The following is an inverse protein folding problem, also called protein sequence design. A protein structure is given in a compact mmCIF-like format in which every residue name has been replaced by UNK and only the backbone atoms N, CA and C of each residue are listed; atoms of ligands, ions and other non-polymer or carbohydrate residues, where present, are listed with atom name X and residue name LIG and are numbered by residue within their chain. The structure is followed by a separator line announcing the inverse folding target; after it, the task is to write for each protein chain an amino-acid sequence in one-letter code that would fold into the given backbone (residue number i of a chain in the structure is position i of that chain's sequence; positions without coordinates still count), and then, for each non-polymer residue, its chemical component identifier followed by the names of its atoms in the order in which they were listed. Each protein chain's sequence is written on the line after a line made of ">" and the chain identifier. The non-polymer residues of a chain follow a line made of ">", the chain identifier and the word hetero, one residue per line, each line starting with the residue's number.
data_IF_227044663327
#
_entry.id   IF_227044663327
#
_cell.length_a   1.000
_cell.length_b   1.000
_cell.length_c   1.000
_cell.angle_alpha   90.00
_cell.angle_beta   90.00
_cell.angle_gamma   90.00
#
_symmetry.space_group_name_H-M   'P 1'
#
loop_
_entity.id
_entity.type
_entity.pdbx_description
1 polymer ?
#
# COMPACT_ATOMS: atom_id res chain seq x y z
N UNK A 1 9.96 30.28 20.42
CA UNK A 1 9.85 30.51 18.63
C UNK A 1 10.17 29.42 18.32
N UNK A 2 9.87 28.50 17.53
CA UNK A 2 10.56 27.36 17.28
C UNK A 2 10.67 27.92 15.43
N UNK A 3 11.45 28.54 14.73
CA UNK A 3 11.70 28.28 13.49
C UNK A 3 11.63 26.96 12.43
N UNK A 4 10.37 26.26 12.31
CA UNK A 4 10.35 25.49 11.29
C UNK A 4 10.71 25.92 9.54
N UNK A 5 11.34 25.77 9.31
CA UNK A 5 11.56 25.79 7.61
C UNK A 5 11.16 24.84 6.97
N UNK A 6 10.65 24.86 5.59
CA UNK A 6 10.51 23.27 5.14
C UNK A 6 12.28 22.36 4.52
N UNK A 7 13.02 22.89 5.01
CA UNK A 7 14.33 22.35 5.03
C UNK A 7 14.46 21.63 6.08
N UNK A 8 13.62 21.43 7.19
CA UNK A 8 13.70 20.39 8.52
C UNK A 8 14.31 21.50 9.46
N UNK A 9 14.41 20.59 10.69
CA UNK A 9 14.98 21.54 11.86
C UNK A 9 16.50 22.02 12.22
N UNK A 10 16.80 23.04 12.39
CA UNK A 10 18.17 24.09 12.33
C UNK A 10 19.10 22.98 13.31
N UNK A 11 20.18 22.69 12.87
CA UNK A 11 20.95 21.80 13.11
C UNK A 11 22.25 22.89 14.07
N UNK A 12 21.91 23.79 15.30
CA UNK A 12 23.07 24.15 15.70
C UNK A 12 24.33 24.07 16.13
N UNK A 13 24.45 23.05 16.31
CA UNK A 13 26.03 22.25 16.77
C UNK A 13 26.62 21.73 14.91
N UNK A 14 26.10 21.85 13.71
CA UNK A 14 26.75 22.01 12.58
C UNK A 14 26.76 23.53 11.94
N UNK A 15 25.69 24.37 12.36
CA UNK A 15 25.60 25.71 11.95
C UNK A 15 27.00 26.34 12.42
N UNK A 16 27.12 26.24 14.12
CA UNK A 16 28.29 26.86 14.67
C UNK A 16 29.52 26.47 13.62
N UNK A 17 29.31 24.87 13.83
CA UNK A 17 30.56 24.94 13.17
C UNK A 17 31.47 25.06 11.56
N UNK A 18 30.22 25.13 11.00
CA UNK A 18 30.52 26.03 9.64
C UNK A 18 30.72 27.39 9.46
N UNK A 19 30.45 28.05 10.64
CA UNK A 19 30.67 29.31 10.79
C UNK A 19 31.73 30.16 11.88
N UNK A 20 32.58 28.92 12.62
CA UNK A 20 33.48 29.26 13.12
C UNK A 20 34.63 29.91 12.26
N UNK A 21 35.10 29.71 11.22
CA UNK A 21 35.76 30.67 10.41
C UNK A 21 35.27 31.70 9.94
N UNK A 22 33.71 32.66 10.15
CA UNK A 22 33.79 33.64 9.60
C UNK A 22 33.72 34.26 11.01
N UNK A 23 34.27 34.33 12.32
CA UNK A 23 34.03 34.71 13.50
C UNK A 23 33.05 34.35 14.29
N UNK A 24 31.87 33.29 14.28
CA UNK A 24 31.12 32.58 14.71
C UNK A 24 29.46 33.22 14.52
N UNK A 25 29.80 34.25 14.15
CA UNK A 25 28.45 35.06 13.12
C UNK A 25 27.40 33.65 12.02
N UNK A 26 26.29 33.55 12.59
CA UNK A 26 25.64 32.50 11.75
C UNK A 26 25.38 33.04 10.00
N UNK A 27 26.16 33.25 9.40
CA UNK A 27 26.09 33.39 8.33
C UNK A 27 25.45 32.66 7.11
N UNK A 28 25.53 31.18 7.42
CA UNK A 28 25.13 29.70 6.80
C UNK A 28 24.40 28.56 7.94
N UNK A 29 22.75 29.19 7.52
CA UNK A 29 22.30 28.22 8.43
C UNK A 29 22.46 26.76 8.02
N UNK A 30 22.42 25.45 9.19
CA UNK A 30 22.31 24.27 8.05
C UNK A 30 21.58 23.28 8.79
N UNK A 31 20.27 23.10 8.21
CA UNK A 31 19.47 22.25 8.69
C UNK A 31 19.09 20.65 8.63
N UNK A 32 18.97 20.00 9.52
CA UNK A 32 19.12 18.55 9.57
C UNK A 32 17.87 17.96 7.69
N UNK A 33 18.49 17.70 7.47
CA UNK A 33 17.59 16.83 6.11
C UNK A 33 16.76 16.04 7.32
N UNK A 34 15.60 15.74 6.89
CA UNK A 34 14.56 14.73 7.32
C UNK A 34 15.50 13.82 6.64
N UNK A 35 15.61 12.62 6.65
CA UNK A 35 15.99 11.17 6.18
C UNK A 35 14.65 11.01 6.17
N UNK A 36 14.05 10.77 4.53
CA UNK A 36 13.07 10.58 4.22
C UNK A 36 12.58 8.79 4.94
N UNK A 37 11.65 8.94 5.88
CA UNK A 37 11.34 7.76 6.77
C UNK A 37 10.90 6.92 5.58
N UNK A 38 11.29 5.54 5.23
CA UNK A 38 10.67 4.57 4.41
C UNK A 38 9.31 4.17 5.27
N UNK A 39 8.12 4.42 4.50
CA UNK A 39 7.36 4.02 4.73
C UNK A 39 7.24 2.44 5.38
N UNK A 40 6.28 2.16 5.99
CA UNK A 40 5.66 0.61 6.13
C UNK A 40 4.60 0.36 5.50
N UNK A 41 4.71 -1.05 4.53
CA UNK A 41 4.04 -1.29 3.76
C UNK A 41 3.08 -2.36 3.92
N UNK A 42 1.71 -2.00 3.94
CA UNK A 42 0.80 -3.42 3.97
C UNK A 42 0.20 -3.29 2.35
N UNK A 43 0.11 -4.52 1.82
CA UNK A 43 -0.33 -5.07 0.56
C UNK A 43 -1.82 -5.78 0.46
N UNK A 44 -2.89 -5.65 0.38
CA UNK A 44 -4.23 -6.94 0.45
C UNK A 44 -4.11 -6.92 -1.52
N UNK A 45 -3.77 -7.73 -2.04
CA UNK A 45 -3.55 -8.31 -3.58
C UNK A 45 -5.36 -9.09 -3.69
N UNK A 46 -6.37 -9.33 -4.69
CA UNK A 46 -7.52 -9.65 -4.82
C UNK A 46 -6.35 -10.89 -5.79
N UNK A 47 -6.79 -12.20 -5.85
CA UNK A 47 -6.46 -13.17 -6.20
C UNK A 47 -7.92 -14.24 -7.09
N UNK A 48 -9.08 -13.39 -6.76
CA UNK A 48 -10.27 -13.99 -7.58
C UNK A 48 -10.08 -14.00 -9.32
N UNK A 49 -10.91 -14.81 -9.94
CA UNK A 49 -11.00 -15.11 -10.82
C UNK A 49 -11.60 -14.10 -11.65
N UNK A 50 -12.27 -13.25 -11.65
CA UNK A 50 -12.16 -11.62 -12.03
C UNK A 50 -11.02 -10.98 -12.67
N UNK A 51 -9.66 -11.21 -11.57
CA UNK A 51 -8.55 -10.13 -11.87
C UNK A 51 -7.52 -11.64 -12.25
N UNK A 52 -7.93 -12.53 -12.21
CA UNK A 52 -6.86 -13.60 -12.83
C UNK A 52 -5.68 -13.41 -13.34
N UNK A 53 -6.35 -13.13 -14.98
CA UNK A 53 -5.30 -12.08 -16.13
C UNK A 53 -4.22 -11.57 -15.21
N UNK A 54 -4.44 -10.59 -14.34
CA UNK A 54 -3.95 -9.38 -14.38
C UNK A 54 -3.25 -9.51 -12.66
N UNK A 55 -3.74 -10.74 -12.45
CA UNK A 55 -3.11 -10.91 -10.78
C UNK A 55 -2.04 -11.36 -10.64
N UNK A 56 -1.42 -11.97 -11.54
CA UNK A 56 -0.23 -12.26 -11.93
C UNK A 56 0.87 -11.27 -11.43
N UNK A 57 0.57 -10.49 -12.59
CA UNK A 57 1.31 -9.34 -12.84
C UNK A 57 1.12 -8.12 -11.54
N UNK A 58 0.17 -8.30 -10.97
CA UNK A 58 -0.17 -7.35 -9.73
C UNK A 58 0.86 -8.25 -8.71
N UNK A 59 0.79 -9.31 -8.37
CA UNK A 59 1.48 -10.08 -7.13
C UNK A 59 3.55 -10.18 -7.54
N UNK A 60 3.54 -9.78 -8.67
CA UNK A 60 4.80 -9.24 -9.41
C UNK A 60 5.83 -8.11 -8.45
N UNK A 61 4.47 -7.20 -8.67
CA UNK A 61 4.46 -5.79 -8.50
C UNK A 61 4.73 -5.80 -6.74
N UNK A 62 3.96 -6.59 -5.99
CA UNK A 62 3.95 -6.86 -4.85
C UNK A 62 5.22 -7.55 -3.93
N UNK A 63 5.64 -8.69 -5.02
CA UNK A 63 7.19 -8.77 -4.67
C UNK A 63 8.47 -7.79 -4.75
N UNK A 64 8.28 -7.16 -5.60
CA UNK A 64 9.21 -5.96 -5.96
C UNK A 64 8.96 -5.00 -5.24
N UNK A 65 8.18 -4.55 -4.57
CA UNK A 65 7.84 -3.63 -3.27
C UNK A 65 8.40 -4.19 -2.22
N UNK A 66 8.83 -6.20 -1.91
CA UNK A 66 9.45 -6.36 -0.44
C UNK A 66 10.62 -6.52 -1.13
N UNK A 67 11.45 -6.13 -2.05
CA UNK A 67 12.76 -6.35 -2.12
C UNK A 67 13.45 -4.98 -2.26
N UNK A 68 12.33 -4.09 -2.38
CA UNK A 68 12.34 -2.32 -2.09
C UNK A 68 12.74 -1.59 -0.68
N UNK A 69 11.27 -2.15 -0.17
CA UNK A 69 11.09 -1.71 1.44
C UNK A 69 11.48 -3.10 2.01
N UNK A 70 12.21 -2.43 3.31
CA UNK A 70 12.64 -3.74 4.22
C UNK A 70 11.07 -4.11 5.09
N UNK A 71 9.70 -3.19 5.17
CA UNK A 71 8.72 -3.65 6.15
C UNK A 71 7.60 -3.61 5.27
N UNK A 72 7.52 -4.55 4.21
CA UNK A 72 6.58 -5.19 3.36
C UNK A 72 5.65 -6.22 4.15
N UNK A 73 4.15 -6.32 4.44
CA UNK A 73 3.43 -7.40 4.60
C UNK A 73 2.44 -7.58 3.54
N UNK A 74 2.41 -8.56 2.72
CA UNK A 74 2.05 -8.93 1.89
C UNK A 74 0.58 -9.86 2.17
N UNK A 75 -0.58 -9.81 1.76
CA UNK A 75 -1.68 -10.70 1.97
C UNK A 75 -2.28 -10.87 -0.02
N UNK A 76 -3.07 -12.10 0.70
CA UNK A 76 -4.24 -12.46 -0.52
C UNK A 76 -5.67 -12.63 -0.44
N UNK A 77 -6.32 -12.35 -1.30
CA UNK A 77 -7.69 -12.63 -0.45
C UNK A 77 -8.08 -12.62 -2.00
N UNK A 78 -9.85 -13.38 -1.33
CA UNK A 78 -11.61 -13.87 -2.51
C UNK A 78 -11.99 -13.23 -1.59
N UNK A 79 -12.31 -14.38 -0.44
CA UNK A 79 -13.75 -13.82 0.01
C UNK A 79 -12.80 -13.88 1.64
N UNK A 80 -11.92 -14.93 1.64
CA UNK A 80 -10.75 -15.17 3.12
C UNK A 80 -9.49 -14.23 2.79
N UNK A 81 -9.17 -13.71 3.74
CA UNK A 81 -7.55 -13.42 3.43
C UNK A 81 -6.37 -14.08 4.11
N UNK A 82 -5.35 -14.38 3.87
CA UNK A 82 -4.34 -14.83 3.87
C UNK A 82 -2.88 -14.24 3.48
N UNK A 83 -1.63 -14.03 5.02
CA UNK A 83 -0.39 -13.70 4.88
C UNK A 83 0.39 -14.35 4.03
N UNK A 84 0.78 -13.67 3.23
CA UNK A 84 2.13 -14.27 2.42
C UNK A 84 3.08 -13.26 2.23
N UNK A 85 3.85 -13.28 3.25
CA UNK A 85 4.73 -11.87 3.46
C UNK A 85 6.11 -13.45 3.46
N UNK A 86 5.94 -14.49 4.22
CA UNK A 86 7.00 -15.07 4.27
C UNK A 86 7.13 -16.14 2.77
N UNK A 87 6.03 -16.16 2.31
CA UNK A 87 6.46 -16.90 0.86
C UNK A 87 7.17 -16.01 -0.23
N UNK A 88 7.09 -14.68 -0.20
CA UNK A 88 7.92 -13.49 -0.82
C UNK A 88 9.48 -13.94 -0.17
N UNK A 89 9.77 -13.97 1.15
CA UNK A 89 11.04 -13.60 2.21
C UNK A 89 11.70 -14.88 1.61
N UNK A 90 10.94 -16.40 1.13
CA UNK A 90 11.94 -17.40 1.38
C UNK A 90 11.81 -18.25 -0.15
N UNK A 91 11.43 -17.75 -0.95
CA UNK A 91 11.58 -18.12 -2.47
C UNK A 91 11.29 -17.22 -3.43
N UNK A 92 11.59 -17.92 -4.87
CA UNK A 92 11.92 -16.88 -5.92
C UNK A 92 10.36 -16.64 -6.39
N UNK A 93 10.01 -15.57 -7.15
CA UNK A 93 8.86 -14.77 -7.28
C UNK A 93 8.02 -15.86 -8.35
N UNK A 94 8.29 -16.65 -8.77
CA UNK A 94 7.58 -17.66 -9.53
C UNK A 94 6.97 -18.38 -8.75
N UNK A 95 7.98 -19.54 -7.89
CA UNK A 95 7.15 -20.19 -7.11
C UNK A 95 6.24 -19.86 -5.56
N UNK A 96 7.05 -18.39 -5.08
CA UNK A 96 6.03 -17.77 -4.40
C UNK A 96 4.48 -17.51 -4.86
N UNK A 97 4.53 -16.96 -5.96
CA UNK A 97 3.06 -16.45 -7.00
C UNK A 97 1.99 -18.14 -6.96
N UNK A 98 3.07 -18.81 -7.90
CA UNK A 98 2.35 -20.17 -8.09
C UNK A 98 1.86 -21.32 -6.47
N UNK A 99 2.67 -20.65 -5.48
CA UNK A 99 1.91 -20.84 -4.36
C UNK A 99 1.01 -19.95 -3.47
N UNK A 100 0.75 -18.83 -3.53
CA UNK A 100 0.34 -17.85 -3.39
C UNK A 100 -1.72 -18.19 -4.30
N UNK A 101 -1.50 -18.33 -5.10
CA UNK A 101 -2.09 -18.95 -6.09
C UNK A 101 -2.70 -20.58 -6.36
N UNK A 102 -2.40 -21.25 -5.36
CA UNK A 102 -2.45 -22.81 -5.65
C UNK A 102 -3.66 -23.15 -4.93
N UNK A 103 -4.60 -22.44 -4.03
CA UNK A 103 -5.66 -22.47 -3.10
C UNK A 103 -4.98 -23.09 -1.80
N UNK A 104 -3.59 -22.97 -1.30
CA UNK A 104 -3.14 -23.45 0.03
C UNK A 104 -3.42 -22.40 1.48
N UNK A 105 -3.56 -20.99 0.82
CA UNK A 105 -3.24 -19.86 1.95
C UNK A 105 -5.01 -19.53 2.13
N UNK A 106 -5.64 -19.41 0.75
CA UNK A 106 -6.85 -18.88 1.11
C UNK A 106 -7.64 -20.14 -0.01
N UNK A 107 -9.11 -20.54 0.16
CA UNK A 107 -10.32 -21.08 -0.65
C UNK A 107 -9.82 -19.61 -2.03
N UNK A 108 -9.52 -20.22 -2.98
CA UNK A 108 -10.18 -19.65 -4.20
C UNK A 108 -11.23 -20.21 -4.88
N UNK A 109 -11.68 -20.99 -4.26
CA UNK A 109 -12.87 -21.30 -5.23
C UNK A 109 -14.24 -20.55 -4.91
N UNK A 110 -14.12 -19.67 -3.41
CA UNK A 110 -15.24 -18.97 -2.91
C UNK A 110 -14.96 -17.89 -4.07
N UNK A 111 -16.65 -17.10 -3.86
CA UNK A 111 -17.11 -16.01 -4.49
C UNK A 111 -16.39 -14.99 -4.41
N UNK A 112 -16.02 -14.35 -4.71
CA UNK A 112 -15.36 -12.94 -4.51
C UNK A 112 -16.45 -11.96 -3.17
N UNK A 113 -16.22 -12.00 -2.39
CA UNK A 113 -16.56 -10.53 -1.04
C UNK A 113 -15.27 -10.30 -0.36
N UNK A 114 -15.86 -9.08 -0.92
CA UNK A 114 -14.44 -7.46 -0.42
C UNK A 114 -14.96 -7.42 0.75
N UNK A 115 -16.35 -7.03 1.07
CA UNK A 115 -16.68 -6.75 2.47
C UNK A 115 -16.02 -7.71 3.55
N UNK A 116 -15.98 -8.93 3.82
CA UNK A 116 -15.64 -9.96 4.54
C UNK A 116 -14.44 -9.97 4.69
N UNK A 117 -13.76 -9.98 3.55
CA UNK A 117 -11.93 -9.61 3.44
C UNK A 117 -11.42 -8.81 4.53
N UNK A 118 -12.28 -7.28 4.06
CA UNK A 118 -11.96 -6.03 4.67
C UNK A 118 -12.24 -6.32 6.06
N UNK A 119 -13.63 -6.73 6.39
CA UNK A 119 -13.33 -7.29 7.95
C UNK A 119 -12.59 -8.26 8.87
N UNK A 120 -12.27 -9.32 8.02
CA UNK A 120 -11.03 -9.95 8.75
C UNK A 120 -9.66 -9.13 8.80
N UNK A 121 -9.34 -8.47 8.27
CA UNK A 121 -8.50 -7.49 7.79
C UNK A 121 -8.26 -7.16 8.97
N UNK A 122 -9.30 -5.84 9.37
CA UNK A 122 -9.95 -4.38 10.32
C UNK A 122 -9.63 -5.97 11.67
N UNK A 123 -10.46 -7.14 11.64
CA UNK A 123 -10.41 -7.39 13.18
C UNK A 123 -8.75 -8.21 13.88
N UNK A 124 -8.17 -8.89 12.69
CA UNK A 124 -6.57 -8.94 12.71
C UNK A 124 -5.87 -7.98 12.41
N UNK A 125 -5.68 -7.47 11.66
CA UNK A 125 -4.60 -6.44 11.61
C UNK A 125 -4.36 -4.99 11.79
N UNK A 126 -5.56 -4.82 12.19
CA UNK A 126 -5.90 -3.11 12.25
C UNK A 126 -4.74 -2.77 13.05
N UNK A 127 -4.60 -3.62 13.79
CA UNK A 127 -3.44 -2.82 15.26
C UNK A 127 -2.33 -3.29 14.94
N UNK A 128 -1.63 -3.23 13.80
CA UNK A 128 -0.30 -3.32 13.28
C UNK A 128 -0.58 -2.00 12.06
N UNK A 129 -1.86 -1.35 12.04
CA UNK A 129 -1.26 -0.14 10.83
C UNK A 129 -0.94 1.33 11.90
N UNK A 130 -0.28 2.13 11.48
CA UNK A 130 0.26 3.46 11.99
C UNK A 130 0.11 4.52 10.93
N UNK A 131 0.38 5.80 11.42
CA UNK A 131 0.74 6.91 10.73
C UNK A 131 2.17 6.66 9.60
N UNK A 132 2.61 5.77 9.85
CA UNK A 132 3.87 5.98 9.05
C UNK A 132 3.01 4.29 8.37
N UNK A 133 2.26 3.90 7.64
CA UNK A 133 1.96 2.76 7.38
C UNK A 133 1.31 3.30 6.10
N UNK A 134 1.45 2.73 4.73
CA UNK A 134 0.91 2.80 3.60
C UNK A 134 0.29 1.32 3.51
N UNK A 135 -0.89 2.02 3.41
CA UNK A 135 -2.04 0.75 2.99
C UNK A 135 -2.53 0.75 1.13
N UNK A 136 -2.32 -0.83 0.44
CA UNK A 136 -2.02 -0.52 -1.06
C UNK A 136 -3.43 -1.85 -0.86
N UNK A 137 -4.20 -1.18 -1.52
CA UNK A 137 -5.52 -2.53 -2.06
C UNK A 137 -5.32 -2.80 -3.34
N UNK A 138 -5.47 -4.05 -3.88
CA UNK A 138 -5.16 -4.13 -5.37
C UNK A 138 -6.26 -5.12 -5.88
N UNK A 139 -6.84 -4.70 -6.83
CA UNK A 139 -8.43 -5.48 -7.10
C UNK A 139 -9.51 -4.63 -8.02
N UNK A 140 -10.77 -5.04 -8.50
CA UNK A 140 -11.51 -4.46 -9.49
C UNK A 140 -12.68 -4.45 -8.12
N UNK A 141 -12.81 -4.45 -6.92
CA UNK A 141 -13.66 -4.10 -6.15
C UNK A 141 -15.34 -4.87 -6.76
N UNK A 142 -15.02 -5.89 -7.22
CA UNK A 142 -16.41 -6.43 -7.28
C UNK A 142 -16.66 -7.22 -6.06
N UNK A 143 -17.96 -7.52 -5.36
CA UNK A 143 -18.40 -7.48 -4.31
C UNK A 143 -19.02 -9.24 -4.42
N UNK A 144 -19.93 -9.66 -5.50
CA UNK A 144 -20.37 -10.36 -6.23
C UNK A 144 -21.76 -10.33 -5.27
N UNK A 145 -22.24 -8.99 -5.47
CA UNK A 145 -23.30 -8.32 -4.65
C UNK A 145 -23.30 -8.68 -3.28
N UNK A 146 -22.18 -9.25 -2.50
CA UNK A 146 -22.04 -9.30 -1.08
C UNK A 146 -22.27 -7.82 -0.70
N UNK A 147 -22.55 -7.66 0.78
CA UNK A 147 -22.20 -6.26 1.91
C UNK A 147 -20.54 -5.56 1.57
N UNK A 148 -20.59 -4.76 1.12
CA UNK A 148 -19.26 -4.17 0.98
C UNK A 148 -18.92 -3.50 1.63
N UNK A 149 -19.06 -3.15 3.19
CA UNK A 149 -18.44 -3.07 4.13
C UNK A 149 -17.18 -1.86 4.31
N UNK A 150 -17.68 -0.77 3.21
CA UNK A 150 -16.59 0.18 3.11
C UNK A 150 -16.01 0.91 3.99
N UNK A 151 -17.12 0.83 5.58
CA UNK A 151 -17.07 1.81 6.47
C UNK A 151 -15.52 0.97 6.98
N UNK A 152 -14.84 0.29 6.80
CA UNK A 152 -13.47 -0.67 7.21
C UNK A 152 -12.66 0.46 6.85
N UNK A 153 -12.93 0.50 5.45
CA UNK A 153 -11.71 1.79 4.39
C UNK A 153 -11.39 3.12 5.38
N UNK A 154 -12.76 3.66 5.92
CA UNK A 154 -12.87 4.64 6.68
C UNK A 154 -11.59 4.91 8.00
N UNK A 155 -11.51 3.19 8.94
CA UNK A 155 -11.10 3.00 9.68
C UNK A 155 -9.67 2.60 9.66
N UNK A 156 -9.31 2.51 8.33
CA UNK A 156 -7.74 2.41 7.90
C UNK A 156 -7.10 3.42 7.55
N UNK A 157 -8.03 4.34 6.62
CA UNK A 157 -7.73 5.56 6.04
C UNK A 157 -7.26 6.74 7.81
N UNK A 158 -7.98 6.66 8.34
CA UNK A 158 -7.87 6.97 10.18
C UNK A 158 -6.45 6.79 10.59
N UNK A 159 -6.33 5.52 10.25
CA UNK A 159 -5.21 5.14 11.47
C UNK A 159 -3.83 4.86 10.25
N UNK A 160 -3.80 5.12 8.78
CA UNK A 160 -2.88 4.93 7.85
C UNK A 160 -2.49 6.12 7.19
N UNK A 161 -0.62 6.02 7.25
CA UNK A 161 -0.60 7.22 6.19
C UNK A 161 -1.43 7.90 4.86
N UNK A 162 -1.11 6.63 4.37
CA UNK A 162 -1.58 6.30 2.85
C UNK A 162 -3.03 5.38 3.00
N UNK A 163 -4.02 5.89 2.13
CA UNK A 163 -4.44 3.91 1.49
C UNK A 163 -4.71 4.69 0.41
N UNK A 164 -4.40 3.71 -0.64
CA UNK A 164 -4.28 3.87 -2.09
C UNK A 164 -4.99 2.20 -2.53
N UNK A 165 -5.97 2.53 -3.59
CA UNK A 165 -6.71 1.16 -4.32
C UNK A 165 -6.20 1.48 -5.94
N UNK A 166 -5.35 0.72 -6.12
CA UNK A 166 -5.25 -0.06 -8.08
C UNK A 166 -6.24 -0.95 -8.43
N UNK A 167 -7.01 -0.17 -8.92
CA UNK A 167 -7.86 -1.03 -10.19
C UNK A 167 -7.30 -1.53 -11.24
N UNK A 168 -7.52 -2.99 -11.37
CA UNK A 168 -6.88 -3.32 -13.02
C UNK A 168 -8.17 -3.06 -13.72
N UNK A 169 -9.35 -2.01 -13.40
CA UNK A 169 -10.17 -1.99 -14.68
C UNK A 169 -10.29 -0.32 -14.88
N UNK A 170 -10.67 -0.56 -15.90
CA UNK A 170 -10.76 1.61 -16.22
C UNK A 170 -12.29 2.12 -15.28
N UNK A 171 -11.82 3.06 -15.52
CA UNK A 171 -12.93 4.23 -14.52
C UNK A 171 -14.25 3.98 -14.91
N UNK A 172 -14.43 4.03 -16.37
CA UNK A 172 -15.69 4.34 -17.02
C UNK A 172 -16.58 2.55 -16.08
N UNK A 173 -15.63 1.59 -15.87
CA UNK A 173 -16.41 0.31 -15.53
C UNK A 173 -16.68 0.27 -14.33
N UNK A 174 -16.31 1.64 -13.72
CA UNK A 174 -16.89 1.43 -11.85
C UNK A 174 -17.93 1.74 -11.68
N UNK A 175 -18.70 0.85 -10.82
CA UNK A 175 -20.12 0.93 -10.81
C UNK A 175 -21.07 0.04 -11.57
N UNK A 176 -20.61 -0.63 -12.51
CA UNK A 176 -21.38 -1.16 -13.30
C UNK A 176 -21.26 -2.64 -12.75
N UNK A 177 -22.52 -3.51 -12.52
CA UNK A 177 -22.70 -4.93 -12.08
C UNK A 177 -22.56 -4.89 -10.62
N UNK A 178 -21.92 -5.92 -10.22
CA UNK A 178 -21.68 -5.73 -8.84
C UNK A 178 -20.38 -5.13 -8.12
N UNK A 179 -19.45 -4.10 -8.84
CA UNK A 179 -18.37 -3.01 -9.04
C UNK A 179 -18.75 -2.23 -7.72
N UNK A 180 -18.18 -2.33 -6.24
CA UNK A 180 -18.88 -1.09 -5.35
C UNK A 180 -17.14 -0.10 -5.21
N UNK A 181 -16.45 0.07 -6.46
CA UNK A 181 -15.30 1.04 -6.56
C UNK A 181 -16.00 2.17 -6.07
N UNK A 182 -17.07 2.92 -7.11
CA UNK A 182 -17.74 4.16 -6.41
C UNK A 182 -17.65 4.66 -4.92
N UNK A 183 -18.03 3.35 -4.24
CA UNK A 183 -18.04 3.65 -2.73
C UNK A 183 -16.56 3.25 -2.06
N UNK A 184 -16.09 2.35 -2.64
CA UNK A 184 -14.59 2.31 -2.02
C UNK A 184 -13.83 3.42 -1.99
N UNK A 185 -13.87 4.29 -3.13
CA UNK A 185 -12.84 5.07 -3.56
C UNK A 185 -13.04 6.75 -2.71
N UNK A 186 -14.43 6.71 -2.24
CA UNK A 186 -14.94 7.84 -1.23
C UNK A 186 -13.40 7.59 0.27
N UNK A 187 -13.63 6.65 0.40
CA UNK A 187 -12.53 6.01 1.42
C UNK A 187 -10.74 5.91 1.18
N UNK A 188 -10.35 6.05 -0.24
CA UNK A 188 -9.49 6.06 -0.11
C UNK A 188 -8.18 7.86 -0.46
N UNK A 189 -7.10 7.44 0.01
CA UNK A 189 -6.48 8.63 -0.38
C UNK A 189 -6.25 9.03 -1.48
N UNK A 190 -5.99 7.73 -2.52
CA UNK A 190 -6.06 7.87 -4.00
C UNK A 190 -6.40 6.57 -4.58
N UNK A 191 -7.05 6.34 -6.03
CA UNK A 191 -7.53 5.50 -6.52
C UNK A 191 -6.70 5.68 -7.46
N UNK A 192 -6.17 4.27 -8.63
CA UNK A 192 -5.41 4.31 -10.02
C UNK A 192 -5.80 3.47 -10.70
N UNK A 193 -6.12 3.36 -11.99
CA UNK A 193 -6.51 1.76 -13.07
C UNK A 193 -4.97 1.77 -13.60
N UNK A 194 -4.91 0.58 -13.22
CA UNK A 194 -3.45 -0.34 -13.26
C UNK A 194 -3.25 -1.13 -14.09
N UNK A 195 -3.03 -0.82 -15.35
CA UNK A 195 -3.55 -2.50 -16.28
C UNK A 195 -2.52 -2.76 -16.97
N UNK A 196 -1.47 -2.09 -16.82
CA UNK A 196 -0.15 -2.32 -17.51
C UNK A 196 1.63 -1.91 -16.53
N UNK A 197 2.97 -2.81 -17.21
CA UNK A 197 3.77 -2.52 -16.37
C UNK A 197 3.86 -1.17 -16.26
N UNK A 198 3.78 -0.21 -16.74
CA UNK A 198 4.11 1.08 -16.38
C UNK A 198 3.22 2.02 -15.72
N UNK A 199 1.86 1.45 -15.56
CA UNK A 199 0.93 1.92 -14.69
C UNK A 199 1.84 1.57 -13.31
N UNK A 200 1.94 0.55 -12.80
CA UNK A 200 2.70 -0.19 -12.15
C UNK A 200 4.02 0.34 -11.55
N UNK A 201 4.98 0.82 -12.21
CA UNK A 201 6.52 1.49 -12.31
C UNK A 201 6.01 2.86 -11.89
N UNK A 202 4.99 3.76 -12.18
CA UNK A 202 4.59 5.01 -11.96
C UNK A 202 4.24 4.76 -10.25
N UNK A 203 3.47 3.73 -10.08
CA UNK A 203 3.02 4.51 -8.74
C UNK A 203 3.50 3.63 -7.68
N UNK A 204 5.29 2.68 -8.26
CA UNK A 204 6.22 2.25 -7.36
C UNK A 204 6.90 3.61 -7.10
N UNK A 205 7.17 4.63 -8.24
CA UNK A 205 8.11 5.49 -8.04
C UNK A 205 7.61 6.38 -6.80
N UNK A 206 5.96 6.94 -7.34
CA UNK A 206 5.21 7.70 -6.22
C UNK A 206 5.60 7.31 -4.78
N UNK A 207 5.33 5.83 -4.50
CA UNK A 207 5.75 5.07 -2.83
C UNK A 207 7.61 5.61 -2.77
N UNK A 208 8.12 6.06 -3.62
CA UNK A 208 9.61 6.16 -3.17
C UNK A 208 9.81 7.52 -2.23
N UNK A 209 9.90 7.85 -1.00
CA UNK A 209 9.98 9.33 -0.41
C UNK A 209 10.82 10.27 -1.16
#
# INVERSE_FOLDING_TARGET
>A
MLFRSHEGALSVRRTLRKNLATGGEPYKLVFRSKRPERPDIMVLCDVSDSVRNVSRLMLQFVYTLQELYARVRSFVFVSDIGEITHLFKKMDVSAAIDLATAGKVINLSANSNYGHALKLFYSTWLGGITRRTTVIIIGDGRTNYNPPNAWVLGEIKRKCRRLIWLCPEEQHSWGFGDSEMPLYARHCHRVSSVRSVDDLARVASELMP
#
